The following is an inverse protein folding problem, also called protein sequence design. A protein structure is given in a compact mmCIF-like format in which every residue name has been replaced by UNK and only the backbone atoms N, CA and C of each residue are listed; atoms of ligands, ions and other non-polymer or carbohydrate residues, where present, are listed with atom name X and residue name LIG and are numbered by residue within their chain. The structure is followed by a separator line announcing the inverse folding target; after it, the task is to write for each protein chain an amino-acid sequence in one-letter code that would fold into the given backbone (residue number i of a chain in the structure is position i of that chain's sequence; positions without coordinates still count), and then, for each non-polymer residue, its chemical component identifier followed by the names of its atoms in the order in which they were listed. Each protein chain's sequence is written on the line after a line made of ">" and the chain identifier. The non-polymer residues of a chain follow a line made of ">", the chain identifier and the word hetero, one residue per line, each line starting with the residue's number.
data_IF_267969611587
#
_entry.id   IF_267969611587
#
_cell.length_a   1.000
_cell.length_b   1.000
_cell.length_c   1.000
_cell.angle_alpha   90.00
_cell.angle_beta   90.00
_cell.angle_gamma   90.00
#
_symmetry.space_group_name_H-M   'P 1'
#
loop_
_entity.id
_entity.type
_entity.pdbx_description
1 polymer ?
#
# COMPACT_ATOMS: atom_id res chain seq x y z
N UNK A 1 -2.05 18.34 6.99
CA UNK A 1 -0.59 17.54 7.16
C UNK A 1 -0.60 16.31 7.10
N UNK A 2 -1.09 15.73 8.55
CA UNK A 2 -0.75 13.99 8.65
C UNK A 2 -1.38 13.61 7.54
N UNK A 3 -2.08 13.85 6.68
CA UNK A 3 -2.30 12.92 5.34
C UNK A 3 -1.21 13.25 4.68
N UNK A 4 -0.56 14.30 4.71
CA UNK A 4 0.47 14.57 3.51
C UNK A 4 1.71 13.33 3.93
N UNK A 5 2.12 13.74 5.56
CA UNK A 5 3.19 12.95 5.92
C UNK A 5 3.24 11.52 5.85
N UNK A 6 1.95 11.42 5.85
CA UNK A 6 1.61 9.33 5.76
C UNK A 6 1.99 9.10 3.90
N UNK A 7 1.31 9.95 2.87
CA UNK A 7 1.58 9.94 1.98
C UNK A 7 2.64 10.28 1.71
N UNK A 8 3.70 10.66 1.97
CA UNK A 8 5.26 11.30 1.81
C UNK A 8 6.07 9.83 1.95
N UNK A 9 5.51 9.29 3.43
CA UNK A 9 6.01 8.06 3.50
C UNK A 9 6.03 7.18 2.72
N UNK A 10 5.11 6.85 2.37
CA UNK A 10 4.45 5.59 1.48
C UNK A 10 4.89 6.34 0.06
N UNK A 11 5.57 7.00 -0.49
CA UNK A 11 6.60 7.58 -1.32
C UNK A 11 7.76 7.57 -1.20
N UNK A 12 8.24 6.72 -0.07
CA UNK A 12 9.63 6.57 0.12
C UNK A 12 9.73 5.11 -0.37
N UNK A 13 8.40 4.64 -0.25
CA UNK A 13 8.43 3.12 -0.31
C UNK A 13 9.53 2.26 -1.26
N UNK A 14 9.31 3.03 -2.24
CA UNK A 14 9.79 1.70 -3.46
C UNK A 14 10.86 2.48 -3.49
N UNK A 15 11.71 3.72 -3.13
CA UNK A 15 13.26 3.59 -3.21
C UNK A 15 14.04 3.38 -2.31
N UNK A 16 13.29 3.07 -0.87
CA UNK A 16 13.73 2.43 0.16
C UNK A 16 13.78 1.02 -0.03
N UNK A 17 12.89 0.20 -0.51
CA UNK A 17 12.93 -1.15 -0.86
C UNK A 17 13.76 -1.33 -1.95
N UNK A 18 14.04 -0.57 -3.34
CA UNK A 18 15.34 -1.14 -4.23
C UNK A 18 16.30 -0.16 -3.52
N UNK A 19 16.95 0.18 -2.84
CA UNK A 19 18.29 0.34 -1.66
C UNK A 19 18.43 -0.98 -1.12
N UNK A 20 17.22 -1.78 -0.59
CA UNK A 20 17.24 -2.65 0.21
C UNK A 20 17.48 -4.08 -0.30
N UNK A 21 16.99 -3.96 -1.62
CA UNK A 21 17.12 -4.79 -2.37
C UNK A 21 18.17 -5.39 -3.36
N UNK A 22 19.16 -4.23 -3.39
CA UNK A 22 20.42 -3.80 -3.82
C UNK A 22 21.47 -4.89 -3.29
N UNK A 23 21.52 -5.25 -2.05
CA UNK A 23 22.54 -6.64 -1.65
C UNK A 23 21.05 -7.33 -0.19
N UNK A 24 20.20 -7.47 -0.32
CA UNK A 24 19.10 -8.45 0.84
C UNK A 24 18.50 -8.71 -0.16
N UNK A 25 17.99 -10.20 -0.09
CA UNK A 25 17.15 -10.77 -0.98
C UNK A 25 15.85 -10.05 -0.42
N UNK A 26 14.83 -10.69 -1.66
CA UNK A 26 13.28 -9.99 -1.36
C UNK A 26 12.59 -10.87 -0.17
N UNK A 27 13.08 -12.05 -0.68
CA UNK A 27 12.50 -12.67 0.59
C UNK A 27 12.68 -12.59 2.07
N UNK A 28 14.15 -12.35 2.45
CA UNK A 28 14.71 -11.94 3.76
C UNK A 28 14.38 -10.29 3.88
N UNK A 29 14.22 -9.53 3.04
CA UNK A 29 13.50 -8.05 3.22
C UNK A 29 12.22 -8.17 3.69
N UNK A 30 11.47 -9.08 3.00
CA UNK A 30 10.39 -9.29 3.49
C UNK A 30 9.94 -9.44 4.33
N UNK A 31 10.58 -10.81 4.83
CA UNK A 31 10.49 -11.53 6.56
C UNK A 31 11.16 -10.51 7.70
N UNK A 32 11.98 -9.83 7.15
CA UNK A 32 12.56 -9.04 8.24
C UNK A 32 11.85 -8.09 8.59
N UNK A 33 11.29 -7.50 7.82
CA UNK A 33 10.78 -6.46 7.85
C UNK A 33 9.11 -6.44 8.23
N UNK A 34 8.78 -7.58 7.93
CA UNK A 34 7.50 -7.64 8.48
C UNK A 34 7.71 -7.69 10.39
N UNK A 35 8.68 -9.00 10.39
CA UNK A 35 8.89 -9.63 11.83
C UNK A 35 9.04 -7.87 12.67
N UNK A 36 10.02 -7.29 12.31
CA UNK A 36 10.08 -6.04 13.10
C UNK A 36 9.15 -5.26 13.17
N UNK A 37 7.78 -5.08 12.27
CA UNK A 37 6.79 -4.24 11.89
C UNK A 37 6.08 -5.16 13.00
N UNK A 38 5.91 -6.04 13.06
CA UNK A 38 5.11 -7.08 13.88
C UNK A 38 5.18 -7.09 15.09
N UNK A 39 6.73 -6.77 15.74
CA UNK A 39 7.11 -7.00 17.27
C UNK A 39 6.71 -5.82 17.73
N UNK A 40 7.28 -4.56 17.02
CA UNK A 40 6.70 -3.42 17.09
C UNK A 40 5.08 -2.78 17.49
N UNK A 41 4.32 -3.92 16.48
CA UNK A 41 2.26 -3.31 16.61
C UNK A 41 2.28 -4.06 18.32
N UNK A 42 2.68 -5.53 17.95
CA UNK A 42 2.68 -6.36 19.45
C UNK A 42 2.95 -5.34 20.67
N UNK A 43 4.58 -5.21 20.84
CA UNK A 43 4.36 -3.85 21.49
C UNK A 43 3.24 -3.17 22.15
N UNK A 44 3.23 -2.42 21.13
CA UNK A 44 2.53 -1.51 21.29
C UNK A 44 0.64 -1.57 21.78
N UNK A 45 0.37 -2.95 20.72
CA UNK A 45 -0.72 -3.22 21.42
C UNK A 45 -0.76 -3.75 22.82
N UNK A 46 0.16 -4.19 23.41
CA UNK A 46 0.55 -4.44 24.72
C UNK A 46 0.65 -3.39 26.18
N UNK A 47 1.16 -2.74 25.25
CA UNK A 47 1.09 -1.38 26.25
C UNK A 47 0.31 -0.28 26.17
N UNK A 48 -0.38 -0.43 25.41
CA UNK A 48 -1.78 0.42 24.98
C UNK A 48 -3.31 -0.79 25.46
N UNK A 49 -2.93 -2.07 25.76
CA UNK A 49 -3.64 -3.08 26.66
C UNK A 49 -4.92 -2.78 25.44
N UNK A 50 -4.66 -3.22 24.68
CA UNK A 50 -6.11 -3.44 23.28
C UNK A 50 -6.37 -4.64 23.92
N UNK A 51 -7.57 -4.86 23.73
CA UNK A 51 -8.62 -6.16 23.55
C UNK A 51 -8.06 -7.04 22.41
N UNK A 52 -8.14 -8.58 22.35
CA UNK A 52 -8.47 -9.04 21.10
C UNK A 52 -9.63 -8.76 19.79
N UNK A 53 -9.27 -8.67 18.70
CA UNK A 53 -10.10 -8.39 17.90
C UNK A 53 -11.77 -9.06 18.06
N UNK A 54 -12.67 -8.64 17.87
CA UNK A 54 -13.99 -9.79 17.67
C UNK A 54 -13.59 -11.09 16.58
N UNK A 55 -13.96 -12.09 17.03
CA UNK A 55 -14.04 -13.24 16.68
C UNK A 55 -14.84 -13.25 15.00
N UNK A 56 -15.76 -12.03 15.00
CA UNK A 56 -16.66 -11.92 13.58
C UNK A 56 -15.28 -11.45 12.63
N UNK A 57 -13.96 -10.70 12.97
CA UNK A 57 -12.66 -9.85 12.16
C UNK A 57 -12.01 -10.73 11.84
N UNK A 58 -12.04 -12.02 12.56
CA UNK A 58 -10.56 -12.65 12.11
C UNK A 58 -10.64 -13.09 11.05
N UNK A 59 -11.55 -13.37 10.27
CA UNK A 59 -11.84 -14.35 8.88
C UNK A 59 -11.12 -13.05 8.04
N UNK A 60 -11.27 -11.80 8.23
CA UNK A 60 -10.76 -10.56 6.96
C UNK A 60 -9.70 -10.26 7.83
N UNK A 61 -9.09 -10.27 8.49
CA UNK A 61 -7.65 -9.74 9.10
C UNK A 61 -6.46 -10.65 8.24
N UNK A 62 -6.81 -12.25 8.52
CA UNK A 62 -6.30 -13.52 8.13
C UNK A 62 -6.29 -13.77 6.77
N UNK A 63 -7.03 -12.60 6.11
CA UNK A 63 -7.05 -12.73 4.52
C UNK A 63 -6.54 -11.17 4.34
N UNK A 64 -6.37 -10.43 4.89
CA UNK A 64 -5.37 -9.15 4.86
C UNK A 64 -4.21 -9.38 4.85
N UNK A 65 -3.28 -10.32 6.00
CA UNK A 65 -2.37 -10.96 6.42
C UNK A 65 -1.80 -10.65 5.02
N UNK A 66 -1.60 -11.98 4.58
CA UNK A 66 -1.28 -12.80 3.23
C UNK A 66 -0.62 -11.73 2.17
N UNK A 67 -1.67 -10.72 1.75
CA UNK A 67 -1.61 -9.60 1.19
C UNK A 67 -1.40 -8.44 1.30
N UNK A 68 -1.38 -7.60 2.43
CA UNK A 68 -0.51 -6.30 3.13
C UNK A 68 0.83 -6.80 3.58
N UNK A 69 0.95 -7.76 4.37
CA UNK A 69 2.12 -8.08 5.07
C UNK A 69 2.72 -8.82 4.27
N UNK A 70 2.94 -9.74 3.67
CA UNK A 70 3.61 -10.77 2.85
C UNK A 70 3.63 -10.47 1.10
N UNK A 71 2.84 -11.08 0.52
CA UNK A 71 2.52 -10.95 -0.78
C UNK A 71 3.02 -9.18 -1.33
N UNK A 72 2.14 -8.60 -1.18
CA UNK A 72 2.37 -6.78 -1.78
C UNK A 72 3.69 -6.59 -1.41
N UNK A 73 4.66 -6.94 -0.09
CA UNK A 73 5.76 -6.41 -0.12
C UNK A 73 7.23 -6.95 -0.97
N UNK A 74 6.68 -8.44 -0.49
CA UNK A 74 7.36 -9.43 -1.88
C UNK A 74 7.51 -9.40 -3.37
N UNK A 75 6.59 -9.22 -3.47
CA UNK A 75 6.26 -8.81 -5.26
C UNK A 75 6.51 -7.79 -5.49
N UNK A 76 6.45 -6.71 -4.53
CA UNK A 76 6.68 -5.30 -4.91
C UNK A 76 8.61 -5.58 -4.90
N UNK A 77 9.32 -5.94 -3.91
CA UNK A 77 10.37 -6.00 -3.80
C UNK A 77 11.20 -6.90 -4.91
N UNK A 78 10.85 -8.05 -5.15
CA UNK A 78 11.20 -8.78 -6.83
C UNK A 78 10.72 -7.68 -7.60
N UNK A 79 10.17 -6.79 -8.01
CA UNK A 79 9.50 -5.82 -8.89
C UNK A 79 11.26 -5.02 -8.73
N UNK A 80 11.32 -4.32 -7.29
CA UNK A 80 12.87 -3.35 -6.95
C UNK A 80 14.20 -3.70 -7.81
N UNK A 81 14.19 -5.06 -7.79
CA UNK A 81 15.45 -5.71 -8.31
C UNK A 81 15.55 -5.33 -9.56
N UNK A 82 14.71 -5.18 -10.37
CA UNK A 82 14.61 -5.29 -11.95
C UNK A 82 14.09 -4.05 -12.73
N UNK A 83 13.38 -3.25 -11.83
CA UNK A 83 13.16 -1.81 -12.49
C UNK A 83 13.63 -1.11 -11.47
N UNK A 84 13.42 0.07 -12.15
CA UNK A 84 13.71 1.42 -11.39
C UNK A 84 12.64 1.66 -10.43
N UNK A 85 11.99 2.47 -9.44
CA UNK A 85 11.54 3.32 -8.23
C UNK A 85 11.05 3.75 -8.75
N UNK A 86 11.07 4.66 -9.60
CA UNK A 86 10.85 5.33 -10.53
C UNK A 86 9.52 4.77 -11.58
N UNK A 87 9.71 3.94 -12.06
CA UNK A 87 9.07 3.13 -13.14
C UNK A 87 8.34 2.09 -12.14
N UNK A 88 8.57 1.40 -11.12
CA UNK A 88 7.44 1.20 -9.80
C UNK A 88 6.68 2.51 -9.98
N UNK A 89 6.82 3.17 -9.47
CA UNK A 89 5.76 4.78 -9.18
C UNK A 89 4.83 4.71 -9.82
N UNK A 90 4.80 4.68 -11.37
CA UNK A 90 4.39 4.83 -12.24
C UNK A 90 3.16 3.53 -12.09
N UNK A 91 4.20 2.36 -12.54
CA UNK A 91 2.82 0.57 -12.45
C UNK A 91 1.87 0.72 -11.27
N UNK A 92 2.45 1.57 -10.03
CA UNK A 92 1.87 1.65 -8.85
C UNK A 92 0.82 2.16 -8.47
N UNK A 93 0.69 3.69 -9.54
CA UNK A 93 0.21 4.16 -9.33
C UNK A 93 -1.33 4.41 -9.96
N UNK A 94 -1.74 3.08 -10.56
CA UNK A 94 -3.13 2.91 -10.80
C UNK A 94 -3.34 1.82 -9.40
N UNK A 95 -2.81 1.73 -8.28
CA UNK A 95 -3.49 0.88 -7.40
C UNK A 95 -4.61 1.34 -6.80
N UNK A 96 -4.88 2.70 -6.64
CA UNK A 96 -6.34 3.34 -6.57
C UNK A 96 -7.35 2.84 -7.03
N UNK A 97 -7.10 3.09 -8.18
CA UNK A 97 -8.38 2.20 -9.79
C UNK A 97 -8.50 0.76 -9.17
N UNK A 98 -7.73 0.19 -9.12
CA UNK A 98 -7.67 -1.46 -8.76
C UNK A 98 -7.81 -1.88 -7.62
N UNK A 99 -7.95 -0.80 -6.32
CA UNK A 99 -8.70 -1.22 -4.91
C UNK A 99 -10.25 -0.67 -5.24
N UNK A 100 -10.62 0.05 -6.08
CA UNK A 100 -11.63 0.64 -6.58
C UNK A 100 -12.35 -0.66 -6.78
N UNK A 101 -12.17 -1.38 -8.13
CA UNK A 101 -12.60 -1.93 -8.90
C UNK A 101 -13.19 -3.85 -7.57
N UNK A 102 -11.81 -3.63 -6.72
CA UNK A 102 -12.14 -5.02 -5.64
C UNK A 102 -13.35 -4.96 -5.18
N UNK A 103 -13.17 -3.42 -4.25
CA UNK A 103 -14.38 -2.64 -3.07
C UNK A 103 -15.58 -2.86 -4.00
N UNK A 104 -16.11 -2.12 -5.57
CA UNK A 104 -17.01 -2.49 -6.15
C UNK A 104 -17.62 -4.17 -6.17
N UNK A 105 -16.17 -5.15 -6.24
CA UNK A 105 -17.31 -6.39 -6.61
C UNK A 105 -17.61 -6.56 -5.56
N UNK A 106 -16.79 -6.41 -4.30
CA UNK A 106 -17.39 -6.85 -2.78
C UNK A 106 -18.56 -6.44 -2.03
N UNK A 107 -18.67 -4.67 -2.53
CA UNK A 107 -19.98 -4.08 -1.97
C UNK A 107 -20.94 -4.77 -2.83
N UNK A 108 -20.73 -4.76 -4.15
CA UNK A 108 -22.14 -4.48 -5.62
C UNK A 108 -22.44 -3.14 -5.15
N UNK A 109 -21.80 -2.57 -5.41
CA UNK A 109 -21.91 -1.13 -5.62
C UNK A 109 -21.62 -1.01 -7.32
N UNK A 110 -22.85 -0.07 -7.69
CA UNK A 110 -23.16 0.46 -9.49
C UNK A 110 -22.21 1.92 -9.78
N UNK A 111 -21.14 1.37 -9.77
CA UNK A 111 -20.19 2.85 -10.46
C UNK A 111 -20.90 3.68 -11.56
N UNK A 112 -20.87 4.75 -12.05
CA UNK A 112 -21.22 5.30 -13.11
C UNK A 112 -20.07 5.00 -14.47
N UNK A 113 -20.60 4.93 -15.16
CA UNK A 113 -19.75 4.26 -16.90
C UNK A 113 -18.63 5.17 -16.96
N UNK A 114 -18.52 5.91 -16.54
CA UNK A 114 -16.86 7.13 -16.32
C UNK A 114 -15.89 6.24 -15.47
N UNK A 115 -16.51 6.39 -14.53
CA UNK A 115 -15.52 4.97 -13.49
C UNK A 115 -14.43 3.75 -14.43
N UNK A 116 -16.04 3.30 -15.36
CA UNK A 116 -15.17 1.91 -16.16
C UNK A 116 -14.23 2.66 -17.24
N UNK A 117 -14.53 3.22 -17.81
CA UNK A 117 -13.94 3.73 -18.75
C UNK A 117 -11.98 4.79 -18.12
N UNK A 118 -12.09 5.09 -16.78
CA UNK A 118 -11.35 5.91 -16.59
C UNK A 118 -10.04 4.64 -15.94
N UNK A 119 -11.07 3.63 -15.21
CA UNK A 119 -10.13 2.38 -14.99
C UNK A 119 -9.55 1.40 -16.06
N UNK A 120 -10.21 1.45 -17.30
CA UNK A 120 -9.68 0.78 -18.58
C UNK A 120 -8.69 1.56 -19.04
N UNK A 121 -8.56 3.41 -19.49
CA UNK A 121 -7.39 3.93 -19.64
C UNK A 121 -6.17 4.09 -18.81
N UNK A 122 -6.78 3.85 -17.16
CA UNK A 122 -5.83 3.89 -16.25
C UNK A 122 -4.99 2.38 -16.53
N UNK A 123 -5.65 1.62 -16.70
CA UNK A 123 -4.57 0.41 -16.69
C UNK A 123 -3.87 0.14 -18.43
N UNK A 124 -5.06 0.90 -19.62
CA UNK A 124 -3.48 0.91 -20.50
C UNK A 124 -2.49 1.67 -20.56
N UNK A 125 -2.97 2.77 -20.07
CA UNK A 125 -1.63 3.77 -20.08
C UNK A 125 -0.46 2.93 -18.76
N UNK A 126 -0.64 2.44 -17.86
CA UNK A 126 0.37 1.58 -17.59
C UNK A 126 1.20 0.47 -18.12
N UNK A 127 0.17 -0.42 -18.96
CA UNK A 127 0.63 -1.45 -19.90
C UNK A 127 1.50 -0.38 -20.82
N UNK A 128 0.85 0.60 -21.87
CA UNK A 128 1.75 1.16 -22.66
C UNK A 128 3.26 1.53 -22.16
N UNK A 129 2.91 1.99 -21.06
CA UNK A 129 4.54 2.83 -20.11
C UNK A 129 5.32 1.11 -20.22
N UNK A 130 4.86 0.87 -19.57
CA UNK A 130 5.77 -0.57 -19.14
C UNK A 130 6.16 -1.24 -20.26
N UNK A 131 5.18 -1.35 -21.55
CA UNK A 131 5.67 -1.45 -22.89
C UNK A 131 6.89 -0.98 -23.67
N UNK A 132 6.79 0.09 -23.47
CA UNK A 132 7.58 1.05 -23.95
C UNK A 132 8.95 1.13 -23.10
N UNK A 133 8.95 1.07 -21.73
CA UNK A 133 10.11 1.38 -21.38
C UNK A 133 11.14 -0.25 -21.25
N UNK A 134 10.60 -1.38 -21.39
CA UNK A 134 10.97 -2.24 -21.89
C UNK A 134 11.18 -2.83 -23.21
N UNK A 135 11.12 -1.69 -24.44
CA UNK A 135 11.42 -1.78 -25.44
C UNK A 135 10.13 -2.95 -26.79
N UNK A 136 8.96 -2.75 -26.11
CA UNK A 136 8.06 -3.28 -26.70
C UNK A 136 7.54 -4.95 -26.06
N UNK A 137 8.51 -5.19 -24.75
CA UNK A 137 8.16 -6.68 -24.16
C UNK A 137 7.58 -6.14 -22.45
N UNK A 138 6.71 -7.33 -22.44
CA UNK A 138 6.42 -6.69 -20.22
C UNK A 138 8.06 -7.02 -20.06
N UNK A 139 8.95 -6.03 -18.89
CA UNK A 139 9.61 -7.17 -18.10
C UNK A 139 9.04 -7.86 -17.25
N UNK A 140 10.24 -8.88 -16.56
CA UNK A 140 9.93 -9.68 -15.00
C UNK A 140 9.31 -9.01 -14.19
N UNK A 141 9.99 -7.75 -14.01
CA UNK A 141 9.86 -6.88 -13.33
C UNK A 141 8.48 -6.40 -13.16
N UNK A 142 7.94 -5.90 -14.10
CA UNK A 142 6.50 -5.33 -14.53
C UNK A 142 5.53 -6.47 -14.38
N UNK A 143 5.85 -8.12 -14.11
CA UNK A 143 4.82 -8.95 -14.36
C UNK A 143 4.59 -9.40 -12.20
N UNK A 144 5.80 -8.79 -12.03
CA UNK A 144 6.09 -8.82 -10.03
C UNK A 144 5.16 -7.89 -9.62
N UNK A 145 5.28 -6.50 -10.04
CA UNK A 145 4.55 -4.91 -9.97
C UNK A 145 3.29 -5.16 -10.12
N UNK A 146 2.68 -5.89 -11.41
CA UNK A 146 1.16 -5.96 -11.38
C UNK A 146 0.53 -6.88 -10.26
N UNK A 147 1.36 -7.87 -10.00
CA UNK A 147 0.85 -9.00 -9.36
C UNK A 147 0.98 -8.45 -7.86
N UNK A 148 1.95 -7.50 -7.76
CA UNK A 148 1.66 -6.51 -6.70
C UNK A 148 0.52 -5.68 -6.09
N UNK A 149 0.36 -5.36 -7.41
CA UNK A 149 -0.66 -3.73 -7.16
C UNK A 149 -2.30 -5.24 -7.33
N UNK A 150 -2.29 -6.14 -8.04
CA UNK A 150 -3.63 -7.05 -8.29
C UNK A 150 -3.94 -7.61 -6.55
N UNK A 151 -2.63 -8.34 -5.53
CA UNK A 151 -2.83 -8.65 -4.34
C UNK A 151 -3.01 -7.48 -3.38
N UNK A 152 -2.57 -6.14 -3.39
CA UNK A 152 -2.64 -5.45 -2.22
C UNK A 152 -3.76 -4.71 -2.75
N UNK A 153 -4.84 -4.88 -3.77
CA UNK A 153 -6.02 -3.90 -3.98
C UNK A 153 -6.98 -4.88 -3.43
N UNK A 154 -6.80 -6.04 -3.60
CA UNK A 154 -7.58 -6.91 -2.57
C UNK A 154 -7.29 -7.01 -1.07
N UNK A 155 -6.11 -6.93 -0.44
CA UNK A 155 -5.75 -6.69 0.94
C UNK A 155 -5.97 -5.38 1.70
N UNK A 156 -6.14 -4.09 0.31
CA UNK A 156 -6.50 -2.78 0.92
C UNK A 156 -7.51 -2.68 0.64
N UNK A 157 -8.80 -3.15 0.36
CA UNK A 157 -10.36 -3.42 -0.01
C UNK A 157 -10.92 -3.70 1.00
N UNK A 158 -10.45 -4.99 1.79
CA UNK A 158 -10.69 -5.87 2.58
C UNK A 158 -10.17 -4.88 3.96
N UNK A 159 -8.95 -4.14 3.81
CA UNK A 159 -8.56 -3.27 5.42
C UNK A 159 -9.86 -2.42 5.25
N UNK A 160 -9.93 -1.44 4.47
CA UNK A 160 -11.03 -0.35 4.29
C UNK A 160 -12.55 -1.01 4.84
N UNK A 161 -12.89 -1.97 4.92
CA UNK A 161 -14.14 -2.43 5.58
C UNK A 161 -13.62 -2.77 6.88
N UNK A 162 -12.39 -3.35 7.43
CA UNK A 162 -12.00 -3.47 8.58
C UNK A 162 -12.10 -2.33 9.36
N UNK A 163 -11.63 -0.83 8.56
CA UNK A 163 -11.38 0.47 9.37
C UNK A 163 -13.06 0.60 10.00
N UNK A 164 -13.80 0.65 9.97
CA UNK A 164 -15.26 0.55 9.56
C UNK A 164 -15.65 -0.37 11.47
N UNK A 165 -14.56 -1.08 11.51
CA UNK A 165 -15.07 -1.93 13.12
C UNK A 165 -14.00 -1.20 13.80
N UNK A 166 -12.60 -1.02 13.68
CA UNK A 166 -11.95 -0.70 14.25
C UNK A 166 -11.27 0.25 13.57
N UNK A 167 -9.89 1.51 14.62
CA UNK A 167 -8.68 1.99 14.15
C UNK A 167 -8.24 1.94 13.06
N UNK A 168 -7.88 2.28 11.93
CA UNK A 168 -7.18 2.05 10.75
C UNK A 168 -5.49 1.23 11.37
N UNK A 169 -5.07 2.20 12.40
CA UNK A 169 -4.06 1.59 12.95
C UNK A 169 -3.86 0.06 14.07
N UNK A 170 -5.33 -0.14 14.28
CA UNK A 170 -5.34 -1.60 14.86
C UNK A 170 -5.37 -2.25 13.99
N UNK A 171 -5.81 -2.14 12.76
CA UNK A 171 -6.07 -3.24 11.35
C UNK A 171 -5.04 -3.73 11.32
N UNK A 172 -3.76 -2.66 10.93
CA UNK A 172 -2.40 -3.09 10.46
C UNK A 172 -1.76 -3.55 11.26
N UNK A 173 -2.10 -3.35 12.89
CA UNK A 173 -1.15 -4.09 13.61
C UNK A 173 -1.64 -5.47 14.36
N UNK A 174 -2.80 -5.40 14.09
CA UNK A 174 -2.84 -6.80 14.39
C UNK A 174 -2.54 -7.78 13.00
N UNK A 175 -2.86 -7.28 12.12
CA UNK A 175 -2.29 -7.85 10.60
C UNK A 175 -1.13 -8.14 10.68
N UNK A 176 -0.14 -7.44 11.19
CA UNK A 176 1.27 -7.88 11.49
C UNK A 176 1.08 -8.93 12.63
N UNK A 177 0.85 -8.67 13.33
CA UNK A 177 0.77 -9.61 14.73
C UNK A 177 0.52 -10.75 14.29
N UNK A 178 -0.40 -11.03 13.50
CA UNK A 178 -0.96 -12.22 13.32
C UNK A 178 0.79 -12.94 12.02
N UNK A 179 1.27 -12.06 11.11
CA UNK A 179 2.06 -12.13 10.50
C UNK A 179 3.40 -12.92 11.47
N UNK A 180 3.56 -12.39 12.59
CA UNK A 180 4.75 -12.80 13.69
C UNK A 180 4.98 -14.30 13.54
N UNK A 181 4.11 -15.90 13.63
CA UNK A 181 4.32 -16.89 13.52
C UNK A 181 5.09 -17.31 12.09
N UNK A 182 4.77 -16.39 11.32
CA UNK A 182 5.90 -17.13 9.85
C UNK A 182 6.75 -16.04 9.43
N UNK A 183 6.49 -14.80 10.32
CA UNK A 183 7.90 -13.57 10.19
C UNK A 183 9.05 -14.17 10.46
N UNK A 184 8.54 -14.05 11.61
CA UNK A 184 9.82 -14.25 12.82
C UNK A 184 10.76 -15.79 12.50
N UNK A 185 10.22 -16.92 12.00
CA UNK A 185 11.00 -18.26 11.38
C UNK A 185 11.71 -18.10 10.20
N UNK A 186 10.51 -17.09 9.17
CA UNK A 186 11.69 -16.49 8.09
C UNK A 186 12.33 -15.95 8.00
N UNK A 187 12.17 -15.07 8.65
CA UNK A 187 13.57 -14.13 8.66
C UNK A 187 14.42 -14.83 9.21
N UNK A 188 14.41 -15.35 10.40
CA UNK A 188 15.53 -16.26 10.95
C UNK A 188 16.47 -17.16 10.26
N UNK A 189 15.56 -17.99 9.08
CA UNK A 189 16.10 -19.00 7.87
C UNK A 189 16.69 -18.17 6.77
N UNK A 190 16.40 -16.74 6.56
CA UNK A 190 16.36 -16.20 5.41
C UNK A 190 17.33 -15.16 5.67
N UNK A 191 17.68 -15.07 6.56
CA UNK A 191 18.74 -14.17 7.51
C UNK A 191 20.04 -13.76 6.48
N UNK A 192 20.88 -12.64 5.88
CA UNK A 192 21.77 -13.04 4.76
C UNK A 192 23.22 -13.93 5.78
N UNK A 193 23.61 -14.51 5.27
CA UNK A 193 24.78 -15.17 5.79
C UNK A 193 26.17 -14.19 7.08
N UNK A 194 26.06 -13.53 5.86
CA UNK A 194 27.25 -12.57 6.59
C UNK A 194 26.51 -11.11 5.92
N UNK A 195 25.81 -10.33 7.55
CA UNK A 195 24.94 -9.25 7.47
C UNK A 195 26.25 -7.97 8.05
N UNK A 196 27.68 -8.48 8.23
CA UNK A 196 28.65 -7.04 8.56
C UNK A 196 28.89 -6.79 6.99
N UNK A 197 29.25 -7.78 6.42
CA UNK A 197 29.49 -7.08 4.56
C UNK A 197 28.31 -6.60 3.81
N UNK A 198 26.90 -6.57 4.29
CA UNK A 198 26.04 -5.60 3.68
C UNK A 198 26.31 -4.08 4.11
N UNK A 199 26.26 -3.72 3.12
CA UNK A 199 26.65 -2.20 3.42
C UNK A 199 25.38 -0.94 3.98
N UNK A 200 25.62 -0.17 4.67
CA UNK A 200 24.67 0.93 5.59
C UNK A 200 23.38 0.98 4.67
N UNK A 201 23.62 1.33 3.59
CA UNK A 201 22.08 1.82 2.55
C UNK A 201 21.23 1.06 2.32
N UNK A 202 21.33 -0.14 1.75
CA UNK A 202 20.62 -1.58 2.43
C UNK A 202 19.74 -1.71 3.29
N UNK A 203 20.43 -1.57 4.66
CA UNK A 203 19.82 -1.74 5.82
C UNK A 203 19.44 -0.46 6.48
N UNK A 204 19.88 0.97 5.95
CA UNK A 204 18.78 2.20 6.66
C UNK A 204 17.11 2.05 5.20
N UNK A 205 17.34 1.37 4.34
CA UNK A 205 16.19 1.07 3.62
C UNK A 205 15.28 -0.03 4.12
N UNK A 206 15.78 -1.07 4.68
CA UNK A 206 14.87 -2.51 5.17
C UNK A 206 14.54 -1.80 6.27
N UNK A 207 14.81 -1.20 6.76
CA UNK A 207 14.69 0.29 8.38
C UNK A 207 13.41 0.20 8.24
N UNK A 208 13.69 2.09 7.05
CA UNK A 208 12.96 2.45 6.59
C UNK A 208 11.28 1.80 5.75
N UNK A 209 11.35 0.80 5.21
CA UNK A 209 10.05 0.06 5.02
C UNK A 209 9.74 -0.86 6.09
N UNK A 210 10.20 -1.27 6.91
CA UNK A 210 9.75 -1.57 8.29
C UNK A 210 9.29 -0.81 8.93
N UNK A 211 9.84 0.42 9.40
CA UNK A 211 9.17 1.18 10.61
C UNK A 211 7.85 1.99 9.99
N UNK A 212 8.95 2.25 8.96
CA UNK A 212 8.27 4.09 8.72
C UNK A 212 6.66 3.73 7.20
N UNK A 213 7.43 2.56 6.37
CA UNK A 213 6.57 2.61 5.47
C UNK A 213 5.15 1.40 5.87
N UNK A 214 5.25 0.22 6.27
CA UNK A 214 4.80 -0.33 6.83
C UNK A 214 3.60 -0.35 8.06
N UNK A 215 4.57 0.43 9.18
CA UNK A 215 4.18 0.86 10.29
C UNK A 215 3.45 2.07 10.76
N UNK A 216 4.74 3.19 10.67
CA UNK A 216 4.73 4.36 11.29
C UNK A 216 3.61 5.49 10.16
N UNK A 217 3.69 5.09 8.84
CA UNK A 217 2.80 5.93 8.10
C UNK A 217 1.59 5.59 7.76
N UNK A 218 1.03 4.16 8.44
CA UNK A 218 -0.52 4.26 8.32
C UNK A 218 -0.94 5.02 9.65
N UNK A 219 -0.22 5.09 10.55
CA UNK A 219 -0.86 5.96 11.86
C UNK A 219 -1.00 7.89 11.31
N UNK A 220 -0.25 8.26 10.81
CA UNK A 220 -0.07 9.46 9.99
C UNK A 220 -1.59 9.76 8.66
N UNK A 221 -1.19 8.73 8.26
CA UNK A 221 -2.11 8.51 7.25
C UNK A 221 -3.59 8.48 7.70
N UNK A 222 -3.93 7.56 8.75
CA UNK A 222 -5.42 7.07 9.32
C UNK A 222 -5.69 8.09 10.22
N UNK A 223 -4.89 8.91 11.18
CA UNK A 223 -5.10 9.90 11.53
C UNK A 223 -5.36 11.37 10.98
N UNK A 224 -4.25 11.65 9.48
CA UNK A 224 -4.95 12.47 8.61
C UNK A 224 -6.20 12.31 7.95
N UNK A 225 -7.19 11.09 8.25
CA UNK A 225 -8.24 10.79 7.42
C UNK A 225 -9.31 11.12 8.40
N UNK A 226 -8.75 10.20 9.58
CA UNK A 226 -9.99 10.65 10.51
C UNK A 226 -10.38 12.63 10.97
N UNK A 227 -9.21 13.24 10.42
CA UNK A 227 -9.28 14.73 11.57
C UNK A 227 -9.81 15.38 10.05
N UNK A 228 -9.16 14.97 8.63
CA UNK A 228 -9.06 15.91 7.18
C UNK A 228 -10.49 15.49 6.67
N UNK A 229 -11.78 14.09 6.70
CA UNK A 229 -11.91 13.51 5.86
C UNK A 229 -11.52 12.87 5.07
N UNK A 230 -11.82 11.43 4.65
CA UNK A 230 -11.37 10.54 4.05
C UNK A 230 -11.50 11.11 2.19
N UNK A 231 -12.63 11.08 1.93
CA UNK A 231 -12.81 11.97 0.52
C UNK A 231 -11.89 13.31 0.22
N UNK A 232 -11.54 14.05 1.29
CA UNK A 232 -10.35 15.32 0.77
C UNK A 232 -8.73 14.73 1.14
N UNK A 233 -8.67 13.60 2.27
CA UNK A 233 -7.17 13.39 2.37
C UNK A 233 -6.63 12.26 1.48
N UNK A 234 -7.80 11.65 1.22
CA UNK A 234 -7.39 10.42 -0.20
C UNK A 234 -6.87 11.01 -1.07
N UNK A 235 -7.49 12.19 -1.56
CA UNK A 235 -6.81 13.26 -3.05
C UNK A 235 -4.99 13.55 -2.85
N UNK A 236 -4.48 13.31 -1.37
CA UNK A 236 -3.06 13.29 -1.52
C UNK A 236 -2.33 12.68 -1.89
N UNK A 237 -3.01 11.79 -2.07
CA UNK A 237 -2.12 10.34 -2.20
C UNK A 237 -1.91 10.39 -3.93
N UNK A 238 -2.61 10.74 -4.52
CA UNK A 238 -2.03 11.13 -5.83
C UNK A 238 -0.54 11.73 -5.97
N UNK A 239 -0.49 12.36 -5.12
CA UNK A 239 1.23 13.43 -5.19
C UNK A 239 2.12 12.29 -5.20
N UNK A 240 1.76 10.97 -4.77
CA UNK A 240 2.58 10.01 -4.28
C UNK A 240 3.93 9.72 -5.42
N UNK A 241 3.17 9.22 -6.57
CA UNK A 241 4.72 9.34 -8.06
C UNK A 241 5.36 9.96 -7.90
N UNK A 242 4.96 11.01 -7.51
CA UNK A 242 5.82 12.81 -7.38
C UNK A 242 6.97 12.49 -6.80
N UNK A 243 6.55 12.22 -5.39
CA UNK A 243 7.21 12.39 -4.06
C UNK A 243 8.23 10.70 -4.02
N UNK A 244 8.04 10.10 -5.20
CA UNK A 244 8.40 8.67 -5.24
C UNK A 244 9.71 9.24 -6.37
N UNK A 245 9.37 9.97 -7.13
CA UNK A 245 10.46 10.26 -7.98
C UNK A 245 11.27 11.37 -7.53
N UNK A 246 11.23 11.75 -6.92
CA UNK A 246 12.05 12.95 -5.83
C UNK A 246 13.39 11.94 -5.16
N UNK A 247 12.58 11.30 -4.22
CA UNK A 247 13.18 10.38 -3.64
C UNK A 247 14.12 8.83 -4.25
N UNK A 248 13.82 9.10 -5.08
CA UNK A 248 14.28 8.14 -6.32
C UNK A 248 15.60 8.38 -6.34
N UNK A 249 15.19 10.25 -7.84
CA UNK A 249 16.41 10.94 -7.89
C UNK A 249 17.65 10.95 -6.97
N UNK A 250 17.27 11.30 -5.50
CA UNK A 250 17.64 12.12 -4.53
C UNK A 250 18.78 10.52 -3.43
N UNK A 251 18.06 9.38 -3.56
CA UNK A 251 18.80 8.35 -2.77
C UNK A 251 19.32 7.36 -3.24
N UNK A 252 18.33 7.11 -5.05
CA UNK A 252 19.19 5.97 -5.64
C UNK A 252 19.96 6.16 -7.00
N UNK A 253 19.84 7.29 -7.61
CA UNK A 253 20.54 8.44 -8.24
C UNK A 253 19.81 8.03 -9.39
N UNK A 254 18.74 7.91 -9.69
CA UNK A 254 17.65 7.48 -10.77
C UNK A 254 17.85 8.86 -11.64
N UNK A 255 17.19 9.27 -12.98
CA UNK A 255 17.44 10.45 -13.70
C UNK A 255 15.81 10.15 -14.31
N UNK A 256 14.71 11.54 -13.86
CA UNK A 256 13.78 11.21 -13.75
C UNK A 256 13.46 11.67 -15.25
N UNK A 257 13.02 11.46 -16.54
CA UNK A 257 12.63 11.29 -17.47
C UNK A 257 11.38 12.25 -17.61
N UNK A 258 11.20 13.05 -18.54
CA UNK A 258 9.97 13.87 -18.76
C UNK A 258 9.13 13.37 -19.32
N UNK A 259 9.19 11.81 -19.93
CA UNK A 259 8.76 11.09 -20.45
C UNK A 259 7.80 10.04 -19.05
N UNK A 260 8.36 9.65 -18.10
CA UNK A 260 7.71 9.13 -16.74
C UNK A 260 7.04 10.08 -16.01
N UNK A 261 7.53 11.29 -15.90
CA UNK A 261 6.54 12.35 -15.19
C UNK A 261 5.60 12.08 -15.88
N UNK A 262 5.10 12.43 -17.35
CA UNK A 262 3.84 12.25 -18.37
C UNK A 262 3.20 11.30 -18.13
N UNK A 263 3.72 10.16 -18.35
CA UNK A 263 2.73 8.33 -17.96
C UNK A 263 2.27 9.03 -16.31
N UNK A 264 3.42 9.11 -15.23
CA UNK A 264 2.66 9.13 -14.60
C UNK A 264 1.38 10.17 -13.82
N UNK A 265 1.53 11.56 -14.73
CA UNK A 265 0.80 12.85 -14.43
C UNK A 265 -0.38 12.36 -15.43
N UNK A 266 -0.92 11.46 -16.42
CA UNK A 266 -1.63 10.82 -16.58
C UNK A 266 -2.71 9.94 -16.36
N UNK A 267 -1.59 8.99 -15.45
CA UNK A 267 -2.67 7.76 -14.78
C UNK A 267 -2.70 8.80 -13.32
N UNK A 268 -2.10 9.25 -12.86
CA UNK A 268 -3.12 10.28 -11.69
C UNK A 268 -4.28 10.95 -12.09
N UNK A 269 -4.17 11.65 -13.38
CA UNK A 269 -5.80 12.24 -13.91
C UNK A 269 -7.02 11.24 -13.72
N UNK A 270 -6.50 9.92 -14.39
CA UNK A 270 -7.52 8.61 -14.75
C UNK A 270 -7.69 8.24 -13.14
N UNK A 271 -7.05 8.37 -12.31
CA UNK A 271 -7.19 7.87 -10.68
C UNK A 271 -8.07 9.13 -10.17
N UNK A 272 -7.88 10.26 -10.40
CA UNK A 272 -8.49 11.27 -10.22
C UNK A 272 -10.25 11.55 -10.58
N UNK A 273 -10.14 11.09 -12.17
CA UNK A 273 -11.61 10.99 -12.69
C UNK A 273 -12.22 9.92 -12.39
N UNK A 274 -11.62 8.92 -11.75
CA UNK A 274 -12.36 7.34 -11.05
C UNK A 274 -12.66 7.88 -9.84
N UNK A 275 -11.77 8.42 -8.79
CA UNK A 275 -12.65 8.63 -7.67
C UNK A 275 -13.88 9.62 -7.18
N UNK A 276 -13.66 10.85 -8.40
CA UNK A 276 -14.65 11.86 -8.36
C UNK A 276 -16.27 11.16 -9.09
N UNK A 277 -16.26 10.10 -9.84
CA UNK A 277 -16.90 8.90 -10.95
C UNK A 277 -17.55 7.68 -9.47
N UNK A 278 -16.96 7.70 -8.75
CA UNK A 278 -17.45 6.68 -7.69
C UNK A 278 -18.73 6.89 -7.14
N UNK A 279 -19.85 6.13 -7.52
CA UNK A 279 -20.64 6.48 -6.35
C UNK A 279 -21.05 7.12 -5.37
N UNK A 280 -22.21 7.82 -4.84
CA UNK A 280 -21.83 7.94 -3.15
C UNK A 280 -22.43 6.42 -2.80
N UNK A 281 -22.05 5.72 -1.87
CA UNK A 281 -22.27 4.46 -0.92
C UNK A 281 -23.91 4.62 -0.42
N UNK A 282 -24.39 4.20 -1.06
CA UNK A 282 -26.37 3.79 -0.68
C UNK A 282 -26.31 3.14 0.96
N UNK A 283 -25.77 4.39 1.70
CA UNK A 283 -26.06 3.99 2.74
C UNK A 283 -27.60 3.31 3.22
N UNK A 284 -27.92 1.64 3.17
CA UNK A 284 -28.47 1.34 3.80
C UNK A 284 -29.31 1.76 4.32
N UNK A 285 -30.89 1.88 4.15
CA UNK A 285 -32.17 2.87 5.16
C UNK A 285 -31.76 1.83 6.67
N UNK A 286 -31.71 0.93 6.83
CA UNK A 286 -30.96 0.30 8.36
C UNK A 286 -30.02 1.05 8.91
N UNK A 287 -29.44 0.83 8.25
CA UNK A 287 -27.75 2.03 8.61
C UNK A 287 -28.45 3.37 9.31
N UNK A 288 -28.97 4.13 8.71
CA UNK A 288 -29.74 5.13 9.05
C UNK A 288 -30.57 5.13 10.44
N UNK A 289 -31.05 4.04 10.24
CA UNK A 289 -32.11 3.86 11.65
C UNK A 289 -31.50 4.02 13.04
N UNK A 290 -30.60 2.94 12.27
CA UNK A 290 -29.52 2.69 13.39
C UNK A 290 -28.42 3.67 14.26
N UNK A 291 -28.35 4.76 12.91
CA UNK A 291 -27.59 5.77 13.75
C UNK A 291 -28.13 6.93 13.95
N UNK A 292 -29.27 7.08 13.73
CA UNK A 292 -30.83 8.06 14.53
C UNK A 292 -31.19 7.70 15.89
N UNK A 293 -31.09 6.40 15.80
CA UNK A 293 -31.65 6.00 17.57
C UNK A 293 -30.22 6.11 18.40
N UNK A 294 -29.54 6.34 17.93
CA UNK A 294 -27.85 6.14 18.51
C UNK A 294 -27.69 7.80 18.80
N UNK A 295 -28.73 8.84 18.50
CA UNK A 295 -28.52 10.14 18.56
C UNK A 295 -29.37 10.99 18.93
N UNK A 296 -30.31 9.90 19.65
CA UNK A 296 -31.32 10.74 20.40
C UNK A 296 -30.89 10.91 21.87
N UNK A 297 -30.85 12.45 22.18
CA UNK A 297 -30.42 12.49 23.50
C UNK A 297 -31.23 12.23 24.65
N UNK A 298 -31.21 11.56 25.66
CA UNK A 298 -32.01 11.17 26.86
C UNK A 298 -32.56 12.87 27.42
#
# INVERSE_FOLDING_TARGET
>A
LLGFIGMAIFGGTLPATRLAVAEIDPIALTAIRTAIAGLCSLALLLVLRRPLPRRALWPQLVLVMPCVAVLFPLLMAEGMQRVDASHGGVVLGVLPIATALVAVAITHERPRPLFWVAAVVGAALVIAFALRDGGGTLSTGDLFLFASVAVSAVGYAFSGRLTAEMPGWEVISWVLVIALPFALPAAALTMPADPMHISLKPWLGLLYVALFSQWIGFFAWNAGMAMGGIARVSQVQLLQPFVTFVLASLFNGETITPQVVLFAAAVVATVAISARTRGRTRVVPEQRAALALTRAPE
#
